data_IF_491789573829
#
_entry.id   IF_491789573829
#
_cell.length_a   1.000
_cell.length_b   1.000
_cell.length_c   1.000
_cell.angle_alpha   90.00
_cell.angle_beta   90.00
_cell.angle_gamma   90.00
#
_symmetry.space_group_name_H-M   'P 1'
#
loop_
_entity.id
_entity.type
_entity.pdbx_description
1 polymer ?
#
# COMPACT_ATOMS: atom_id res chain seq x y z
N UNK A 1 54.56 32.96 11.93
CA UNK A 1 53.51 32.71 10.37
C UNK A 1 53.13 31.55 11.43
N UNK A 2 52.13 31.69 12.56
CA UNK A 2 51.57 30.52 13.55
C UNK A 2 50.98 30.16 12.63
N UNK A 3 50.56 28.62 12.23
CA UNK A 3 49.69 27.76 11.48
C UNK A 3 48.43 27.54 12.75
N UNK A 4 47.74 28.01 12.80
CA UNK A 4 45.99 27.75 13.82
C UNK A 4 45.68 26.03 13.36
N UNK A 5 45.73 25.25 14.48
CA UNK A 5 45.71 23.96 14.41
C UNK A 5 44.12 23.68 14.20
N UNK A 6 43.58 23.26 12.79
CA UNK A 6 42.28 23.48 13.04
C UNK A 6 41.54 21.70 13.50
N UNK A 7 41.39 21.85 15.14
CA UNK A 7 41.12 21.10 15.78
C UNK A 7 39.10 20.98 15.62
N UNK A 8 39.10 20.12 14.86
CA UNK A 8 37.63 19.71 14.89
C UNK A 8 36.79 19.70 15.94
N UNK A 9 36.15 20.70 16.49
CA UNK A 9 35.42 21.00 17.83
C UNK A 9 34.58 19.89 18.23
N UNK A 10 34.98 19.31 19.40
CA UNK A 10 33.90 17.71 19.92
C UNK A 10 32.53 18.63 19.44
N UNK A 11 31.82 17.53 19.21
CA UNK A 11 30.19 17.53 18.82
C UNK A 11 29.70 17.40 17.35
N UNK A 12 30.76 18.48 16.51
CA UNK A 12 30.41 18.69 15.10
C UNK A 12 29.84 16.83 14.32
N UNK A 13 30.46 16.11 14.95
CA UNK A 13 30.90 14.62 14.27
C UNK A 13 29.22 13.89 14.75
N UNK A 14 28.82 14.08 16.24
CA UNK A 14 28.25 13.75 16.36
C UNK A 14 26.49 14.03 16.05
N UNK A 15 26.22 15.56 15.40
CA UNK A 15 25.29 16.49 15.34
C UNK A 15 25.42 15.57 13.90
N UNK A 16 26.25 15.50 13.15
CA UNK A 16 26.15 15.48 11.50
C UNK A 16 25.45 14.06 11.52
N UNK A 17 26.01 12.86 12.47
CA UNK A 17 25.46 10.99 12.44
C UNK A 17 23.86 11.67 12.90
N UNK A 18 23.47 12.21 13.92
CA UNK A 18 22.29 12.06 14.29
C UNK A 18 21.37 12.94 13.27
N UNK A 19 21.64 14.03 12.31
CA UNK A 19 20.84 14.47 11.66
C UNK A 19 20.93 13.30 10.26
N UNK A 20 21.77 12.61 10.02
CA UNK A 20 21.66 11.61 9.42
C UNK A 20 20.61 10.67 9.90
N UNK A 21 20.79 9.92 10.74
CA UNK A 21 19.66 8.86 11.67
C UNK A 21 18.09 9.69 11.55
N UNK A 22 18.46 10.88 11.42
CA UNK A 22 16.76 11.22 11.80
C UNK A 22 16.38 11.92 10.52
N UNK A 23 17.22 11.87 9.04
CA UNK A 23 16.39 11.85 8.16
C UNK A 23 15.94 10.30 7.85
N UNK A 24 16.98 9.48 8.28
CA UNK A 24 16.50 7.80 7.45
C UNK A 24 15.50 7.32 8.56
N UNK A 25 15.39 7.75 9.54
CA UNK A 25 14.29 7.31 9.92
C UNK A 25 13.08 8.22 9.93
N UNK A 26 13.17 9.36 9.30
CA UNK A 26 12.07 9.91 8.63
C UNK A 26 11.68 9.88 7.54
N UNK A 27 12.50 9.37 6.71
CA UNK A 27 12.07 8.66 5.00
C UNK A 27 11.89 7.09 5.07
N UNK A 28 12.08 6.33 6.35
CA UNK A 28 11.50 4.67 6.48
C UNK A 28 9.99 5.26 7.15
N UNK A 29 9.94 6.73 8.38
CA UNK A 29 8.33 6.43 8.26
C UNK A 29 7.62 6.88 6.89
N UNK A 30 7.84 7.73 6.68
CA UNK A 30 7.44 8.47 4.99
C UNK A 30 7.09 6.90 4.18
N UNK A 31 7.99 5.85 3.94
CA UNK A 31 7.91 5.22 2.77
C UNK A 31 6.05 4.32 3.31
N UNK A 32 6.93 4.21 4.81
CA UNK A 32 5.19 3.15 5.20
C UNK A 32 4.27 3.40 5.70
N UNK A 33 4.41 5.28 5.51
CA UNK A 33 2.88 5.83 5.38
C UNK A 33 2.40 6.13 4.07
N UNK A 34 3.28 6.37 3.57
CA UNK A 34 2.49 6.53 1.60
C UNK A 34 2.31 5.40 1.25
N UNK A 35 2.92 4.03 1.96
CA UNK A 35 2.71 2.45 1.10
C UNK A 35 1.72 2.13 1.55
N UNK A 36 1.07 1.98 2.91
CA UNK A 36 -0.37 1.76 3.04
C UNK A 36 -1.73 3.12 2.72
N UNK A 37 -0.99 4.47 2.33
CA UNK A 37 -1.96 5.15 2.08
C UNK A 37 -2.18 4.81 0.54
N UNK A 38 -0.92 4.50 -0.46
CA UNK A 38 -1.03 4.14 -1.58
C UNK A 38 -2.43 3.03 -2.08
N UNK A 39 -1.94 1.75 -0.93
CA UNK A 39 -2.47 0.12 -1.08
C UNK A 39 -4.23 0.59 -0.76
N UNK A 40 -4.40 1.66 0.52
CA UNK A 40 -6.26 1.91 0.41
C UNK A 40 -6.95 2.30 -0.48
N UNK A 41 -5.63 3.15 -1.57
CA UNK A 41 -6.32 3.91 -2.79
C UNK A 41 -6.29 3.13 -3.67
N UNK A 42 -5.49 1.95 -4.14
CA UNK A 42 -5.97 0.96 -4.93
C UNK A 42 -6.82 0.08 -4.89
N UNK A 43 -7.15 -0.60 -3.60
CA UNK A 43 -8.45 -1.28 -3.15
C UNK A 43 -8.85 -0.27 -1.78
N UNK A 44 -10.34 0.23 -2.03
CA UNK A 44 -10.69 0.74 -1.35
C UNK A 44 -12.33 -0.09 -0.80
N UNK A 45 -12.15 -1.37 -1.18
CA UNK A 45 -12.64 -2.14 -1.43
C UNK A 45 -12.19 -3.33 -0.38
N UNK A 46 -11.47 -3.46 0.58
CA UNK A 46 -10.40 -4.57 1.28
C UNK A 46 -11.59 -5.26 2.24
N UNK A 47 -12.91 -4.26 2.80
CA UNK A 47 -13.73 -5.10 3.84
C UNK A 47 -14.84 -4.65 2.53
N UNK A 48 -15.87 -5.80 2.15
CA UNK A 48 -16.75 -5.40 1.19
C UNK A 48 -17.86 -5.77 2.88
N UNK A 49 -19.10 -4.91 2.85
CA UNK A 49 -20.23 -5.00 3.55
C UNK A 49 -21.57 -5.31 2.32
N UNK A 50 -22.30 -6.23 2.61
CA UNK A 50 -23.44 -6.10 2.10
C UNK A 50 -24.99 -6.52 2.90
N UNK A 51 -25.91 -5.64 1.71
CA UNK A 51 -27.16 -5.18 2.86
C UNK A 51 -27.98 -6.39 2.21
N UNK A 52 -28.88 -6.76 2.76
CA UNK A 52 -29.82 -7.50 2.09
C UNK A 52 -31.34 -7.27 2.41
N UNK A 53 -31.83 -7.08 1.33
CA UNK A 53 -33.42 -6.27 1.00
C UNK A 53 -33.81 -8.08 0.12
N UNK A 54 -35.20 -7.55 0.19
CA UNK A 54 -36.34 -8.47 0.35
C UNK A 54 -36.13 -9.00 -1.40
N UNK A 55 -35.59 -9.84 -1.14
CA UNK A 55 -34.70 -10.93 -2.28
C UNK A 55 -33.97 -10.71 -3.19
N UNK A 56 -33.09 -9.30 -2.89
CA UNK A 56 -31.88 -9.44 -3.44
C UNK A 56 -30.60 -8.75 -2.13
N UNK A 57 -29.31 -9.04 -2.80
CA UNK A 57 -27.93 -9.09 -2.22
C UNK A 57 -27.65 -7.56 -2.76
N UNK A 58 -27.31 -6.49 -1.56
CA UNK A 58 -26.64 -5.14 -2.24
C UNK A 58 -25.06 -5.32 -1.70
N UNK A 59 -24.58 -5.23 -2.40
CA UNK A 59 -22.84 -4.91 -2.31
C UNK A 59 -22.61 -3.19 -3.02
N UNK A 60 -22.17 -2.15 -2.31
CA UNK A 60 -21.90 -1.07 -2.51
C UNK A 60 -19.86 -1.23 -2.81
N UNK A 61 -19.73 -0.76 -4.06
CA UNK A 61 -17.93 -0.89 -4.17
C UNK A 61 -17.46 0.91 -4.52
N UNK A 62 -16.83 1.39 -4.05
CA UNK A 62 -16.08 2.29 -4.37
C UNK A 62 -14.84 2.23 -5.63
N UNK A 63 -14.96 2.84 -6.31
CA UNK A 63 -14.42 3.18 -7.71
C UNK A 63 -12.68 3.69 -7.02
N UNK A 64 -11.57 3.11 -7.45
CA UNK A 64 -10.21 3.15 -6.92
C UNK A 64 -9.72 4.62 -8.15
N UNK A 65 -9.10 5.43 -7.92
CA UNK A 65 -7.98 6.66 -8.64
C UNK A 65 -8.31 6.29 -10.03
N UNK A 66 -8.14 4.73 -10.32
CA UNK A 66 -8.61 4.72 -11.85
C UNK A 66 -9.86 4.82 -12.31
N UNK A 67 -10.86 4.72 -11.37
CA UNK A 67 -12.30 4.32 -11.92
C UNK A 67 -12.49 3.09 -11.78
N UNK A 68 -11.46 2.05 -12.13
CA UNK A 68 -12.03 0.78 -11.62
C UNK A 68 -12.62 0.37 -10.36
N UNK A 69 -13.82 -0.46 -10.05
CA UNK A 69 -13.96 -1.67 -8.58
C UNK A 69 -13.13 -2.52 -8.46
N UNK A 70 -12.20 -2.12 -8.02
CA UNK A 70 -11.46 -3.68 -6.96
C UNK A 70 -11.90 -4.35 -5.67
N UNK A 71 -12.23 -5.17 -5.25
CA UNK A 71 -12.62 -5.72 -4.30
C UNK A 71 -11.45 -6.97 -3.32
N UNK A 72 -11.52 -7.14 -2.35
CA UNK A 72 -10.84 -8.22 -1.90
C UNK A 72 -11.67 -9.44 -1.61
N UNK A 73 -11.54 -10.65 -2.13
CA UNK A 73 -12.46 -12.03 -1.74
C UNK A 73 -11.40 -13.10 -1.89
N UNK A 74 -11.50 -14.28 -2.06
CA UNK A 74 -10.71 -15.57 -1.86
C UNK A 74 -11.28 -16.48 -2.90
N UNK A 75 -9.81 -17.18 -3.27
CA UNK A 75 -10.48 -18.28 -4.71
C UNK A 75 -9.63 -19.36 -3.69
N UNK A 76 -10.18 -20.85 -3.17
CA UNK A 76 -9.85 -21.41 -2.73
C UNK A 76 -9.30 -21.77 -1.23
N UNK A 77 -9.59 -20.76 -0.66
CA UNK A 77 -9.35 -19.70 0.51
C UNK A 77 -7.87 -18.81 0.48
N UNK A 78 -7.65 -18.42 -0.61
CA UNK A 78 -6.38 -17.78 -0.38
C UNK A 78 -7.09 -16.44 -0.81
N UNK A 79 -6.54 -14.95 -0.36
CA UNK A 79 -6.94 -14.17 -0.33
C UNK A 79 -6.52 -13.60 -1.32
N UNK A 80 -7.42 -12.94 -2.66
CA UNK A 80 -6.95 -12.49 -3.78
C UNK A 80 -7.86 -11.08 -4.21
N UNK A 81 -7.55 -10.06 -4.81
CA UNK A 81 -7.99 -8.87 -5.19
C UNK A 81 -8.49 -9.02 -6.80
N UNK A 82 -10.07 -8.83 -6.48
CA UNK A 82 -10.45 -8.86 -7.80
C UNK A 82 -11.06 -7.42 -8.70
N UNK A 83 -10.83 -7.62 -9.90
CA UNK A 83 -11.52 -6.41 -10.48
C UNK A 83 -13.15 -6.83 -11.28
N UNK A 84 -13.92 -6.01 -11.08
CA UNK A 84 -14.93 -5.84 -11.63
C UNK A 84 -14.96 -5.85 -13.11
N UNK A 85 -15.40 -6.49 -14.16
CA UNK A 85 -15.85 -6.60 -15.19
C UNK A 85 -17.06 -6.95 -16.02
N UNK A 86 -17.96 -5.92 -16.41
CA UNK A 86 -19.32 -6.28 -16.78
C UNK A 86 -19.58 -6.83 -17.61
N UNK A 87 -18.70 -6.58 -18.62
CA UNK A 87 -18.35 -7.65 -20.13
C UNK A 87 -18.17 -9.12 -19.92
N UNK A 88 -17.12 -9.20 -18.75
CA UNK A 88 -16.84 -10.79 -18.86
C UNK A 88 -18.09 -11.68 -18.08
N UNK A 89 -17.90 -12.88 -19.04
CA UNK A 89 -19.13 -14.36 -17.99
C UNK A 89 -17.69 -15.13 -17.57
N UNK A 90 -16.94 -15.05 -17.51
CA UNK A 90 -16.08 -16.15 -16.78
C UNK A 90 -15.12 -15.41 -15.97
N UNK A 91 -14.32 -15.84 -15.15
CA UNK A 91 -13.17 -15.28 -13.95
C UNK A 91 -12.28 -15.54 -14.99
N UNK A 92 -11.23 -14.48 -15.24
CA UNK A 92 -10.15 -14.59 -15.82
C UNK A 92 -8.96 -14.40 -14.89
N UNK A 93 -7.98 -15.43 -14.32
CA UNK A 93 -7.21 -15.41 -13.50
C UNK A 93 -5.62 -15.34 -14.36
N UNK A 94 -4.47 -14.72 -13.56
CA UNK A 94 -3.39 -15.05 -14.50
C UNK A 94 -2.64 -16.31 -13.69
N UNK A 95 -1.86 -17.04 -14.96
CA UNK A 95 -1.46 -17.97 -15.27
C UNK A 95 -0.62 -18.82 -13.89
N UNK A 96 0.46 -18.07 -13.66
CA UNK A 96 1.02 -18.14 -12.60
C UNK A 96 0.40 -18.32 -10.90
N UNK A 97 -1.26 -17.34 -11.15
CA UNK A 97 -1.82 -18.23 -10.07
C UNK A 97 -2.78 -19.10 -10.31
N UNK A 98 -3.06 -19.32 -11.18
CA UNK A 98 -4.10 -20.80 -11.85
C UNK A 98 -3.36 -21.68 -11.03
N UNK A 99 -1.79 -22.03 -11.65
CA UNK A 99 -1.05 -23.00 -10.87
C UNK A 99 -0.77 -23.10 -9.64
N UNK A 100 -1.05 -22.09 -8.90
CA UNK A 100 -1.25 -22.16 -7.57
C UNK A 100 -2.19 -22.68 -6.45
N UNK A 101 -3.63 -22.75 -7.44
CA UNK A 101 -4.92 -22.22 -6.14
C UNK A 101 -5.26 -23.78 -6.22
#
# INVERSE_FOLDING_TARGET
MSQSENQPQPGKRAGKVLMIVAWAAGLFLATRFFGGWEDKQQNPNAVVSSQHGDGYIEVQLAGNRQGHFVSTGQINGRTVEFMIDTGATDVAIPGDMADSL
#
